data_IF_333860219551
#
_entry.id   IF_333860219551
#
_cell.length_a   1.000
_cell.length_b   1.000
_cell.length_c   1.000
_cell.angle_alpha   90.00
_cell.angle_beta   90.00
_cell.angle_gamma   90.00
#
_symmetry.space_group_name_H-M   'P 1'
#
loop_
_entity.id
_entity.type
_entity.pdbx_description
1 polymer ?
#
# COMPACT_ATOMS: atom_id res chain seq x y z
N UNK A 1 3.02 17.88 11.13
CA UNK A 1 2.59 18.55 9.90
C UNK A 1 2.26 17.55 9.35
N UNK A 2 0.13 17.48 8.66
CA UNK A 2 0.10 16.72 8.27
C UNK A 2 0.11 17.57 6.85
N UNK A 3 1.38 16.76 6.06
CA UNK A 3 1.38 16.78 4.75
C UNK A 3 1.27 15.85 3.85
N UNK A 4 1.27 15.53 2.76
CA UNK A 4 1.57 14.29 1.95
C UNK A 4 3.03 13.87 1.99
N UNK A 5 4.04 14.80 1.61
CA UNK A 5 5.30 13.80 1.99
C UNK A 5 5.48 13.84 3.37
N UNK A 6 4.88 13.44 4.58
CA UNK A 6 5.34 12.96 5.31
C UNK A 6 4.85 12.11 5.75
N UNK A 7 3.98 11.37 5.04
CA UNK A 7 2.70 9.92 5.24
C UNK A 7 3.82 8.56 4.73
N UNK A 8 4.91 8.40 3.82
CA UNK A 8 5.37 7.33 3.90
C UNK A 8 6.36 6.90 5.76
N UNK A 9 6.89 8.42 6.35
CA UNK A 9 6.78 8.20 7.40
C UNK A 9 6.03 7.96 8.57
N UNK A 10 5.09 8.04 8.29
CA UNK A 10 3.83 7.96 9.24
C UNK A 10 2.95 6.12 9.20
N UNK A 11 3.48 6.19 8.11
CA UNK A 11 3.16 4.56 8.07
C UNK A 11 3.78 3.69 8.29
N UNK A 12 5.11 3.77 8.12
CA UNK A 12 6.08 3.19 8.79
C UNK A 12 6.39 2.83 10.01
N UNK A 13 6.13 4.46 10.66
CA UNK A 13 5.83 4.52 12.27
C UNK A 13 4.97 3.75 12.93
N UNK A 14 4.07 3.81 12.34
CA UNK A 14 2.51 3.04 12.65
C UNK A 14 3.10 1.57 12.20
N UNK A 15 3.63 1.14 11.20
CA UNK A 15 4.04 -0.66 11.36
C UNK A 15 5.13 -0.78 12.15
N UNK A 16 5.94 -0.59 12.36
CA UNK A 16 6.92 -0.46 13.89
C UNK A 16 5.91 -0.71 15.15
N UNK A 17 5.19 0.58 15.50
CA UNK A 17 4.55 0.58 16.36
C UNK A 17 3.79 -0.84 16.74
N UNK A 18 3.05 -1.25 15.88
CA UNK A 18 1.73 -2.31 15.70
C UNK A 18 2.81 -3.45 15.56
N UNK A 19 4.16 -3.88 15.05
CA UNK A 19 4.54 -4.69 15.03
C UNK A 19 5.15 -5.01 17.25
N UNK A 20 5.69 -3.82 17.33
CA UNK A 20 6.12 -3.90 19.05
C UNK A 20 5.07 -4.40 19.68
N UNK A 21 3.93 -4.43 19.58
CA UNK A 21 2.68 -4.32 20.49
C UNK A 21 1.79 -5.62 19.88
N UNK A 22 1.67 -5.92 18.68
CA UNK A 22 0.84 -6.52 18.20
C UNK A 22 1.19 -8.11 17.71
N UNK A 23 1.06 -9.08 17.99
CA UNK A 23 1.35 -10.72 16.64
C UNK A 23 0.38 -10.77 15.52
N UNK A 24 0.53 -10.68 14.59
CA UNK A 24 -0.52 -10.31 13.26
C UNK A 24 0.00 -11.24 12.15
N UNK A 25 -0.66 -12.11 11.70
CA UNK A 25 -0.44 -12.48 10.55
C UNK A 25 -0.45 -11.38 8.86
N UNK A 26 -1.77 -10.68 8.66
CA UNK A 26 -1.74 -9.97 7.68
C UNK A 26 -2.24 -8.20 8.37
N UNK A 27 -1.95 -7.38 7.43
CA UNK A 27 -2.02 -6.10 7.90
C UNK A 27 -2.48 -5.53 6.95
N UNK A 28 -3.99 -4.64 6.87
CA UNK A 28 -4.86 -4.55 6.13
C UNK A 28 -4.63 -2.59 6.33
N UNK A 29 -4.07 -1.75 5.14
CA UNK A 29 -4.13 -0.38 5.63
C UNK A 29 -4.70 0.34 4.15
N UNK A 30 -5.87 1.33 4.72
CA UNK A 30 -6.94 1.88 3.29
C UNK A 30 -6.05 3.41 3.89
N UNK A 31 -7.27 4.32 2.48
CA UNK A 31 -7.28 5.55 3.60
C UNK A 31 -8.55 5.73 4.15
N UNK A 32 -8.53 7.24 4.80
CA UNK A 32 -9.34 7.68 5.32
C UNK A 32 -10.98 8.47 4.38
N UNK A 33 -10.41 8.20 3.28
CA UNK A 33 -11.35 8.82 2.53
C UNK A 33 -12.38 7.58 1.67
N UNK A 34 -11.93 6.31 2.01
CA UNK A 34 -12.78 4.73 1.52
C UNK A 34 -14.01 4.39 2.40
N UNK A 35 -14.80 4.26 2.09
CA UNK A 35 -15.91 3.51 3.31
C UNK A 35 -16.01 1.38 2.57
N UNK A 36 -15.87 0.82 3.58
CA UNK A 36 -16.40 -0.47 3.19
C UNK A 36 -17.60 -0.84 2.53
N UNK A 37 -17.95 -1.39 1.80
CA UNK A 37 -19.04 -1.46 1.69
C UNK A 37 -19.74 -2.96 1.79
N UNK A 38 -19.20 -3.53 1.86
CA UNK A 38 -18.76 -4.97 1.92
C UNK A 38 -18.45 -6.02 3.49
N UNK A 39 -19.30 -6.11 3.86
CA UNK A 39 -18.82 -6.61 5.89
C UNK A 39 -18.28 -8.05 5.30
N UNK A 40 -18.69 -8.80 4.35
CA UNK A 40 -17.88 -10.28 4.61
C UNK A 40 -16.46 -10.14 3.71
N UNK A 41 -16.09 -8.51 2.92
CA UNK A 41 -14.67 -8.88 2.72
C UNK A 41 -13.94 -9.12 3.02
N UNK A 42 -13.43 -9.13 4.29
CA UNK A 42 -12.54 -9.56 4.99
C UNK A 42 -12.05 -11.00 5.28
N UNK A 43 -13.44 -11.69 5.66
CA UNK A 43 -13.62 -13.20 5.55
C UNK A 43 -13.22 -13.63 4.11
N UNK A 44 -13.71 -13.10 3.15
CA UNK A 44 -13.22 -13.36 1.38
C UNK A 44 -12.07 -13.77 0.99
N UNK A 45 -11.43 -12.64 1.62
CA UNK A 45 -9.66 -12.16 1.01
C UNK A 45 -9.31 -12.70 2.28
N UNK A 46 -9.05 -13.03 3.13
CA UNK A 46 -8.28 -14.09 4.08
C UNK A 46 -8.72 -15.31 3.27
N UNK A 47 -9.93 -16.11 3.66
CA UNK A 47 -10.03 -16.90 2.84
C UNK A 47 -9.25 -17.50 1.39
N UNK A 48 -8.93 -16.55 1.26
CA UNK A 48 -8.37 -16.58 -0.64
C UNK A 48 -6.93 -16.61 -0.30
N UNK A 49 -6.23 -15.66 0.57
CA UNK A 49 -5.07 -15.59 0.79
C UNK A 49 -4.68 -16.77 1.78
N UNK A 50 -5.29 -17.29 2.40
CA UNK A 50 -4.98 -18.59 3.34
C UNK A 50 -4.75 -20.00 2.80
N UNK A 51 -5.20 -20.03 1.39
CA UNK A 51 -5.04 -21.53 0.35
C UNK A 51 -4.40 -20.19 -0.54
N UNK A 52 -4.14 -19.42 -0.56
CA UNK A 52 -2.58 -19.38 -1.95
C UNK A 52 -1.48 -20.26 -1.89
N UNK A 53 -0.83 -20.61 -2.99
CA UNK A 53 0.52 -21.47 -2.84
C UNK A 53 1.48 -20.75 -4.13
N UNK A 54 2.28 -20.08 -4.40
CA UNK A 54 3.29 -19.53 -2.91
C UNK A 54 2.41 -19.00 -2.30
N UNK A 55 2.62 -18.42 -1.31
CA UNK A 55 2.07 -17.21 -0.07
C UNK A 55 1.95 -16.28 -0.76
N UNK A 56 0.66 -15.55 -0.57
CA UNK A 56 0.68 -13.83 -0.50
C UNK A 56 1.07 -13.13 0.62
N UNK A 57 2.23 -12.21 0.11
CA UNK A 57 2.87 -11.46 1.53
C UNK A 57 2.48 -9.93 0.97
N UNK A 58 1.57 -9.76 0.08
CA UNK A 58 1.55 -8.41 -0.50
C UNK A 58 0.00 -8.57 -1.73
N UNK A 59 -1.01 -7.80 -1.50
CA UNK A 59 -2.16 -7.72 -2.43
C UNK A 59 -2.61 -6.45 -2.37
N UNK A 60 -3.60 -6.15 -3.31
CA UNK A 60 -4.57 -4.87 -3.78
C UNK A 60 -4.49 -4.96 -4.93
N UNK A 61 -5.10 -3.02 -5.20
CA UNK A 61 -4.99 -3.01 -6.78
C UNK A 61 -3.68 -2.52 -7.39
N UNK A 62 -3.31 -3.56 -7.71
CA UNK A 62 -2.00 -3.44 -8.38
C UNK A 62 -2.26 -2.59 -9.71
N UNK A 63 -0.84 -1.93 -9.69
CA UNK A 63 -0.40 -0.71 -10.27
C UNK A 63 1.32 -1.49 -11.11
N UNK A 64 0.88 -1.77 -12.18
CA UNK A 64 2.06 -2.33 -12.82
C UNK A 64 3.14 -1.13 -13.69
N UNK A 65 4.11 -0.64 -13.51
CA UNK A 65 5.05 0.51 -13.83
C UNK A 65 6.27 -0.55 -14.58
N UNK A 66 6.16 -0.30 -15.97
CA UNK A 66 6.98 -1.30 -16.86
C UNK A 66 8.10 -0.35 -17.29
N UNK A 67 7.90 1.02 -17.50
CA UNK A 67 8.86 1.58 -17.47
C UNK A 67 8.91 2.90 -16.85
N UNK A 68 10.04 3.55 -16.35
CA UNK A 68 9.66 5.03 -15.58
C UNK A 68 9.60 5.94 -16.09
N UNK A 69 8.86 6.88 -15.44
CA UNK A 69 7.90 7.85 -15.94
C UNK A 69 8.29 9.25 -14.88
N UNK A 70 8.04 10.43 -15.46
CA UNK A 70 7.93 11.34 -14.36
C UNK A 70 7.01 11.39 -14.43
N UNK A 71 6.32 11.89 -13.21
CA UNK A 71 5.22 11.98 -12.22
C UNK A 71 4.71 13.02 -12.49
N UNK A 72 3.38 13.51 -12.55
CA UNK A 72 2.53 14.65 -12.66
C UNK A 72 1.87 14.76 -11.73
N UNK A 73 2.41 14.60 -10.68
CA UNK A 73 1.19 14.12 -9.64
C UNK A 73 1.29 16.11 -8.42
N UNK A 74 2.42 16.33 -9.08
CA UNK A 74 2.40 17.90 -8.53
C UNK A 74 1.78 18.94 -8.75
N UNK A 75 0.57 18.09 -9.93
CA UNK A 75 -0.58 19.29 -10.56
C UNK A 75 -2.13 19.02 -9.28
N UNK A 76 -1.72 18.11 -8.28
CA UNK A 76 -2.76 18.09 -7.44
C UNK A 76 -2.55 18.22 -6.33
N UNK A 77 -0.94 17.98 -6.19
CA UNK A 77 -0.16 18.28 -4.71
C UNK A 77 0.77 19.39 -5.38
N UNK A 78 0.85 20.56 -4.88
CA UNK A 78 1.80 21.53 -5.40
C UNK A 78 3.23 21.04 -4.64
N UNK A 79 3.42 20.55 -3.20
CA UNK A 79 4.22 20.14 -2.29
C UNK A 79 5.25 19.05 -2.49
N UNK A 80 4.72 18.39 -3.97
CA UNK A 80 5.54 17.22 -4.53
C UNK A 80 6.44 17.85 -5.44
N UNK A 81 7.63 17.01 -5.52
CA UNK A 81 8.91 17.67 -6.66
C UNK A 81 8.03 18.03 -8.01
N UNK A 82 8.19 18.57 -8.89
CA UNK A 82 8.22 18.85 -10.54
C UNK A 82 8.85 17.48 -11.32
N UNK A 83 10.04 17.17 -10.61
CA UNK A 83 11.44 16.40 -11.22
C UNK A 83 11.05 14.72 -10.80
N UNK A 84 9.90 14.48 -9.91
CA UNK A 84 10.07 13.36 -9.46
C UNK A 84 9.70 12.28 -10.29
N UNK A 85 10.12 11.20 -10.44
CA UNK A 85 10.98 9.85 -11.33
C UNK A 85 9.72 8.72 -10.59
N UNK A 86 9.12 8.17 -10.99
CA UNK A 86 8.63 6.78 -10.49
C UNK A 86 9.29 5.93 -11.08
N UNK A 87 9.89 4.85 -10.87
CA UNK A 87 10.89 3.97 -10.85
C UNK A 87 9.77 2.61 -11.92
N UNK A 88 10.79 1.91 -12.52
CA UNK A 88 10.17 0.85 -12.92
C UNK A 88 9.81 -0.64 -11.33
N UNK A 89 8.24 -0.91 -11.29
CA UNK A 89 8.25 -1.56 -10.01
C UNK A 89 6.45 -1.96 -9.71
N UNK A 90 6.22 -2.91 -9.34
CA UNK A 90 4.49 -2.99 -9.21
C UNK A 90 4.50 -2.56 -7.43
N UNK A 91 3.56 -1.67 -7.15
CA UNK A 91 2.93 -1.60 -6.03
C UNK A 91 1.27 -1.53 -6.09
N UNK A 92 0.37 -1.55 -4.73
CA UNK A 92 -0.84 -1.44 -4.67
C UNK A 92 -1.60 -0.24 -4.58
N UNK A 93 -2.31 0.40 -4.78
CA UNK A 93 -2.88 1.89 -4.59
C UNK A 93 -2.87 2.03 -3.40
N UNK A 94 -2.95 3.59 -2.88
CA UNK A 94 -2.93 3.69 -1.38
C UNK A 94 -4.94 3.10 -1.12
N UNK A 95 -5.53 3.48 -1.77
CA UNK A 95 -6.75 2.93 -0.92
C UNK A 95 -7.33 1.79 -0.37
N UNK A 96 -7.08 0.77 -0.55
CA UNK A 96 -6.72 -0.36 -0.02
C UNK A 96 -5.12 -1.63 -0.51
N UNK A 97 -4.24 -1.30 1.19
CA UNK A 97 -3.67 -2.82 0.19
C UNK A 97 -3.29 -3.36 1.70
N UNK A 98 -2.92 -5.01 1.37
CA UNK A 98 -2.37 -5.80 2.66
C UNK A 98 -0.94 -6.39 2.84
N UNK A 99 -0.37 -6.09 3.87
CA UNK A 99 0.68 -6.98 3.70
C UNK A 99 0.91 -8.13 4.65
N UNK A 100 1.47 -8.72 4.40
CA UNK A 100 2.07 -9.95 5.74
C UNK A 100 3.01 -9.36 6.70
N UNK A 101 2.91 -10.32 7.64
CA UNK A 101 4.11 -9.59 8.84
C UNK A 101 5.65 -9.79 8.30
N UNK A 102 5.48 -10.78 7.63
CA UNK A 102 6.91 -10.94 7.23
C UNK A 102 7.65 -9.61 5.78
N UNK A 103 6.44 -9.26 5.03
CA UNK A 103 6.76 -7.69 4.02
C UNK A 103 6.96 -6.74 5.10
N UNK A 104 6.04 -6.22 6.02
CA UNK A 104 5.90 -5.77 7.25
C UNK A 104 7.65 -5.42 7.91
N UNK A 105 7.99 -6.59 8.02
CA UNK A 105 9.56 -6.72 8.91
C UNK A 105 10.79 -6.49 7.77
N UNK A 106 10.67 -6.71 6.54
CA UNK A 106 11.35 -6.44 5.32
C UNK A 106 11.18 -4.69 5.23
N UNK A 107 9.68 -4.39 5.06
CA UNK A 107 9.65 -2.92 5.05
C UNK A 107 10.52 -1.99 5.96
N UNK A 108 10.01 -2.65 7.54
CA UNK A 108 10.85 -1.14 8.52
C UNK A 108 12.39 -2.04 8.11
N UNK A 109 13.10 -2.94 8.18
CA UNK A 109 14.49 -3.31 7.87
C UNK A 109 15.00 -2.01 7.00
N UNK A 110 14.08 -1.37 5.98
CA UNK A 110 14.29 -0.58 4.55
C UNK A 110 13.59 0.65 5.27
N UNK A 111 13.67 1.12 6.21
CA UNK A 111 12.54 2.05 6.65
C UNK A 111 13.01 3.45 6.11
N UNK A 112 14.41 3.54 6.24
CA UNK A 112 15.18 4.78 5.71
C UNK A 112 14.84 5.23 4.30
N UNK A 113 14.92 4.06 3.46
CA UNK A 113 14.71 3.65 2.14
C UNK A 113 13.19 4.37 1.44
N UNK A 114 12.74 4.25 2.46
CA UNK A 114 10.60 4.41 2.16
C UNK A 114 10.31 5.64 2.37
N UNK A 115 10.84 5.96 3.68
CA UNK A 115 10.84 7.51 4.51
C UNK A 115 11.68 8.64 3.41
N UNK A 116 12.37 8.35 2.28
CA UNK A 116 12.73 8.90 1.05
C UNK A 116 12.11 9.52 0.18
N UNK A 117 10.89 8.27 0.08
CA UNK A 117 9.94 8.41 -1.29
C UNK A 117 8.90 9.64 -0.69
N UNK A 118 8.31 10.07 -1.75
CA UNK A 118 7.55 11.39 -1.06
C UNK A 118 5.93 10.27 -1.70
N UNK A 119 5.67 9.08 -2.10
CA UNK A 119 3.91 9.04 -2.32
C UNK A 119 4.17 7.59 -1.39
N UNK A 120 3.35 6.93 -0.62
CA UNK A 120 3.27 6.08 0.46
C UNK A 120 3.43 4.28 -0.24
N UNK A 121 2.07 4.88 -1.49
CA UNK A 121 1.88 3.53 -1.53
C UNK A 121 3.06 3.14 -2.95
N UNK A 122 3.41 3.48 -3.48
CA UNK A 122 4.79 3.73 -4.45
C UNK A 122 5.78 3.11 -3.79
N UNK A 123 5.76 3.91 -2.30
CA UNK A 123 7.52 3.72 -1.51
C UNK A 123 7.32 2.36 -1.11
N UNK A 124 6.18 1.75 -0.50
CA UNK A 124 5.76 0.40 -0.33
C UNK A 124 6.34 -0.87 -1.52
N UNK A 125 5.64 -0.63 -2.33
CA UNK A 125 6.13 -1.60 -3.49
C UNK A 125 7.07 -1.48 -4.01
N UNK A 126 7.35 0.11 -4.05
CA UNK A 126 9.10 0.08 -4.67
C UNK A 126 10.50 -0.43 -3.52
N UNK A 127 10.21 -0.83 -2.43
CA UNK A 127 11.04 -0.87 -1.07
C UNK A 127 11.02 -2.31 -0.95
N UNK A 128 9.81 -3.15 -1.29
CA UNK A 128 9.92 -4.25 -0.69
C UNK A 128 10.52 -5.27 -1.69
N UNK A 129 10.90 -6.54 -0.68
CA UNK A 129 12.18 -7.34 -1.76
C UNK A 129 10.82 -8.28 -2.97
N UNK A 130 11.76 -8.46 -3.83
CA UNK A 130 11.12 -8.94 -5.74
C UNK A 130 10.75 -10.23 -4.93
N UNK A 131 10.87 -11.08 -3.76
CA UNK A 131 10.34 -12.48 -3.72
C UNK A 131 9.40 -12.31 -2.77
N UNK A 132 9.00 -11.35 -2.22
CA UNK A 132 7.86 -10.97 -1.09
C UNK A 132 6.50 -10.64 -2.11
N UNK A 133 7.11 -10.44 -3.79
CA UNK A 133 6.12 -9.94 -4.71
C UNK A 133 5.94 -10.87 -5.63
N UNK A 134 6.64 -11.84 -5.46
CA UNK A 134 6.25 -12.90 -6.79
C UNK A 134 4.78 -13.32 -6.99
N UNK A 135 4.37 -13.19 -5.89
CA UNK A 135 2.58 -14.02 -5.95
C UNK A 135 1.83 -12.46 -5.62
N UNK A 136 1.40 -11.85 -6.02
CA UNK A 136 0.63 -10.48 -5.31
C UNK A 136 -0.82 -11.12 -5.82
N UNK A 137 -1.61 -10.48 -4.48
CA UNK A 137 -2.93 -10.80 -5.27
C UNK A 137 -3.80 -9.33 -5.56
N UNK A 138 -4.27 -9.38 -6.89
CA UNK A 138 -4.59 -8.08 -7.32
C UNK A 138 -6.27 -8.07 -6.74
N UNK A 139 -6.85 -7.01 -6.23
CA UNK A 139 -8.10 -7.16 -5.46
C UNK A 139 -9.20 -5.92 -6.57
N UNK A 140 -10.04 -5.92 -6.81
CA UNK A 140 -10.90 -5.13 -7.15
C UNK A 140 -11.23 -4.34 -6.17
N UNK A 141 -11.03 -3.21 -5.96
CA UNK A 141 -10.82 -2.54 -4.82
C UNK A 141 -12.58 -1.72 -4.72
N UNK A 142 -12.76 -1.56 -5.72
CA UNK A 142 -14.27 -0.86 -6.37
C UNK A 142 -15.26 -1.84 -5.64
N UNK A 143 -15.42 -2.91 -5.86
CA UNK A 143 -16.60 -4.02 -5.41
C UNK A 143 -16.90 -3.87 -3.99
N UNK A 144 -15.32 -3.72 -3.33
CA UNK A 144 -15.81 -3.50 -1.96
C UNK A 144 -15.62 -2.05 -1.29
N UNK A 145 -15.34 -1.62 -1.79
CA UNK A 145 -14.96 0.48 -0.96
C UNK A 145 -15.70 0.96 -2.11
N UNK A 146 -16.04 2.42 -1.42
CA UNK A 146 -16.45 3.29 -2.06
C UNK A 146 -15.93 4.90 -1.83
N UNK A 147 -15.65 5.62 -2.95
CA UNK A 147 -14.94 7.08 -2.03
C UNK A 147 -16.00 7.81 -1.17
N UNK A 148 -15.36 8.40 -0.40
CA UNK A 148 -16.61 8.95 0.57
C UNK A 148 -17.19 10.10 0.10
N UNK A 149 -16.83 11.09 -0.86
CA UNK A 149 -17.25 12.28 -1.63
C UNK A 149 -18.76 11.31 -2.37
N UNK A 150 -18.57 10.13 -3.22
CA UNK A 150 -19.07 9.67 -3.83
C UNK A 150 -20.05 8.89 -2.91
N UNK A 151 -20.40 8.56 -2.26
CA UNK A 151 -21.20 8.63 -1.05
C UNK A 151 -22.19 9.83 -0.55
N UNK A 152 -21.56 11.24 -0.62
CA UNK A 152 -22.18 12.30 0.13
C UNK A 152 -22.92 12.46 -1.28
N UNK A 153 -22.65 12.24 -2.02
CA UNK A 153 -23.41 12.64 -2.95
C UNK A 153 -24.71 12.12 -3.66
#
# INVERSE_FOLDING_TARGET
>A
KDDYNSLPSKVIAAFWVIQQTLTFKYIFKSDDSVLLQNDKFFDTIIGVITRMVPKVHYGGKIVNVEIPYMSKYYLLHPELPKDMIIQSTKYCTGSLYFLSSEAVTNLLSKRESVCKEYLEDYAIGLNLDKILKTNMLNIQTNKYFTDFEDFTS
#
